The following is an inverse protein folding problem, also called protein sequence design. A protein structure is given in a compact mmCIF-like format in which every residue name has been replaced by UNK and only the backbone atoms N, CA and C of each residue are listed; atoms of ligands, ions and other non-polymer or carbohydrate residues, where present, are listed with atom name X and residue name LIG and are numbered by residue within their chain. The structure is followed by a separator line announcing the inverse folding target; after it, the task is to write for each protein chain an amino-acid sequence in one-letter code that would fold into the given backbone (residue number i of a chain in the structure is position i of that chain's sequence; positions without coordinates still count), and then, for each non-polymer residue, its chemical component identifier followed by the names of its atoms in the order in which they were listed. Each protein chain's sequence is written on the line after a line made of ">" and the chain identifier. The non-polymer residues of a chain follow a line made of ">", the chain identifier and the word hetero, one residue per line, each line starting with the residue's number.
data_IF_268472453486
#
_entry.id   IF_268472453486
#
_cell.length_a   1.000
_cell.length_b   1.000
_cell.length_c   1.000
_cell.angle_alpha   90.00
_cell.angle_beta   90.00
_cell.angle_gamma   90.00
#
_symmetry.space_group_name_H-M   'P 1'
#
loop_
_entity.id
_entity.type
_entity.pdbx_description
1 polymer ?
#
# COMPACT_ATOMS: atom_id res chain seq x y z
N UNK A 1 -14.01 7.25 1.48
CA UNK A 1 -13.31 6.11 2.44
C UNK A 1 -11.73 6.32 2.21
N UNK A 2 -11.55 6.75 4.03
CA UNK A 2 -10.17 6.53 4.53
C UNK A 2 -9.68 5.77 4.80
N UNK A 3 -8.06 5.05 4.67
CA UNK A 3 -7.11 4.42 5.25
C UNK A 3 -6.67 5.55 5.76
N UNK A 4 -6.00 5.46 7.05
CA UNK A 4 -5.12 6.08 7.68
C UNK A 4 -3.80 5.30 8.12
N UNK A 5 -2.60 6.24 7.22
CA UNK A 5 -1.48 5.64 7.76
C UNK A 5 -0.75 5.97 9.18
N UNK A 6 -0.72 4.98 9.76
CA UNK A 6 0.62 4.87 10.94
C UNK A 6 1.57 4.42 11.19
N UNK A 7 2.45 4.65 11.84
CA UNK A 7 4.08 4.03 12.10
C UNK A 7 4.97 4.92 10.75
N UNK A 8 6.55 4.56 11.23
CA UNK A 8 7.27 4.59 9.98
C UNK A 8 7.66 6.42 10.61
N UNK A 9 9.10 6.34 10.83
CA UNK A 9 9.48 7.76 11.00
C UNK A 9 8.75 8.44 12.43
N UNK A 10 7.70 8.93 12.69
CA UNK A 10 7.45 10.13 13.97
C UNK A 10 6.38 9.57 15.14
N UNK A 11 6.02 8.18 14.16
CA UNK A 11 4.59 7.19 15.10
C UNK A 11 5.32 5.94 15.42
N UNK A 12 5.81 5.35 16.63
CA UNK A 12 6.49 3.92 16.69
C UNK A 12 5.97 3.98 18.03
N UNK A 13 5.90 2.64 18.36
CA UNK A 13 5.45 1.97 19.81
C UNK A 13 4.29 2.00 20.01
N UNK A 14 4.37 2.61 21.50
CA UNK A 14 2.95 3.21 21.95
C UNK A 14 1.70 4.33 21.37
N UNK A 15 2.58 4.82 20.64
CA UNK A 15 2.07 6.08 19.71
C UNK A 15 1.07 5.67 18.69
N UNK A 16 1.71 4.58 18.38
CA UNK A 16 1.00 3.38 17.21
C UNK A 16 -0.56 3.41 17.83
N UNK A 17 -0.94 2.97 18.73
CA UNK A 17 -2.11 2.37 19.49
C UNK A 17 -2.57 3.58 19.51
N UNK A 18 -2.10 5.06 20.15
CA UNK A 18 -2.99 6.32 20.41
C UNK A 18 -3.19 6.45 18.84
N UNK A 19 -2.45 6.66 17.98
CA UNK A 19 -2.88 7.38 16.19
C UNK A 19 -3.94 6.57 15.91
N UNK A 20 -4.19 4.88 16.19
CA UNK A 20 -4.52 4.18 15.68
C UNK A 20 -6.51 3.97 15.86
N UNK A 21 -6.42 4.58 17.60
CA UNK A 21 -7.62 5.14 17.89
C UNK A 21 -8.20 6.06 17.42
N UNK A 22 -7.06 7.50 17.28
CA UNK A 22 -7.46 8.10 16.98
C UNK A 22 -8.08 8.46 15.50
N UNK A 23 -7.33 7.91 14.18
CA UNK A 23 -8.06 7.53 12.91
C UNK A 23 -9.14 6.54 13.88
N UNK A 24 -9.65 5.50 14.19
CA UNK A 24 -10.82 5.11 14.57
C UNK A 24 -11.71 6.47 14.82
N UNK A 25 -11.47 6.59 15.51
CA UNK A 25 -12.32 7.90 16.17
C UNK A 25 -13.07 8.99 15.03
N UNK A 26 -11.96 8.93 14.29
CA UNK A 26 -12.53 10.19 13.29
C UNK A 26 -12.77 9.40 11.71
N UNK A 27 -12.79 7.74 11.85
CA UNK A 27 -13.84 7.72 11.01
C UNK A 27 -13.38 7.11 10.04
N UNK A 28 -11.59 6.62 10.19
CA UNK A 28 -10.92 5.96 9.13
C UNK A 28 -11.74 4.19 9.16
N UNK A 29 -11.51 3.87 7.81
CA UNK A 29 -11.88 2.38 7.51
C UNK A 29 -10.90 1.10 7.95
N UNK A 30 -9.52 2.13 7.67
CA UNK A 30 -8.72 1.28 8.25
C UNK A 30 -7.46 2.01 8.88
N UNK A 31 -6.30 1.20 9.35
CA UNK A 31 -5.53 1.33 9.70
C UNK A 31 -3.84 0.74 9.27
N UNK A 32 -3.37 1.92 8.18
CA UNK A 32 -2.15 0.73 7.26
C UNK A 32 -0.80 1.15 8.38
N UNK A 33 -0.18 0.08 8.96
CA UNK A 33 0.80 0.18 9.77
C UNK A 33 1.79 0.38 8.53
N UNK A 34 2.94 1.26 8.82
CA UNK A 34 3.76 1.84 7.68
C UNK A 34 4.92 1.37 7.81
N UNK A 35 5.93 0.59 6.67
CA UNK A 35 6.92 -0.18 6.78
C UNK A 35 7.54 -1.47 8.27
N UNK A 36 8.17 -1.30 8.29
CA UNK A 36 8.55 -2.40 8.97
C UNK A 36 8.18 -2.31 10.76
N UNK A 37 7.48 -3.19 11.07
CA UNK A 37 6.29 -3.13 12.62
C UNK A 37 6.67 -3.95 13.59
N UNK A 38 7.32 -3.66 14.98
CA UNK A 38 7.64 -5.03 15.47
C UNK A 38 5.97 -5.77 16.01
N UNK A 39 6.34 -6.83 16.01
CA UNK A 39 5.51 -7.73 16.51
C UNK A 39 4.32 -6.88 17.87
N UNK A 40 5.21 -6.80 18.54
CA UNK A 40 4.45 -6.05 19.71
C UNK A 40 3.57 -4.62 19.47
N UNK A 41 4.05 -3.97 18.52
CA UNK A 41 3.54 -2.63 18.51
C UNK A 41 2.36 -2.91 17.33
N UNK A 42 2.17 -4.40 16.74
CA UNK A 42 1.05 -5.08 15.98
C UNK A 42 -0.28 -5.51 17.11
N UNK A 43 0.41 -6.17 17.63
CA UNK A 43 -0.44 -6.60 18.90
C UNK A 43 -1.27 -5.86 19.72
N UNK A 44 -0.68 -4.68 19.61
CA UNK A 44 -0.98 -3.47 20.66
C UNK A 44 -2.25 -2.03 19.48
N UNK A 45 -1.94 -2.16 18.73
CA UNK A 45 -2.89 -1.63 17.79
C UNK A 45 -4.08 -2.93 17.51
N UNK A 46 -3.93 -3.64 17.68
CA UNK A 46 -4.96 -5.29 16.97
C UNK A 46 -5.98 -5.13 17.89
N UNK A 47 -5.39 -5.04 19.24
CA UNK A 47 -6.05 -5.07 20.90
C UNK A 47 -7.05 -3.81 21.08
N UNK A 48 -6.96 -2.40 20.41
CA UNK A 48 -7.26 -1.38 20.42
C UNK A 48 -7.89 -0.59 19.44
N UNK A 49 -8.08 -0.79 18.60
CA UNK A 49 -9.10 -0.94 17.14
C UNK A 49 -9.78 -1.76 16.98
N UNK A 50 -11.02 -1.65 16.93
CA UNK A 50 -12.11 -2.42 15.69
C UNK A 50 -12.37 -2.32 14.96
N UNK A 51 -11.54 -1.44 13.78
CA UNK A 51 -11.18 -1.56 12.01
C UNK A 51 -10.51 -2.10 12.02
N UNK A 52 -10.00 -2.89 10.28
CA UNK A 52 -9.17 -3.12 10.18
C UNK A 52 -7.80 -2.63 10.21
N UNK A 53 -6.92 -3.66 10.44
CA UNK A 53 -5.86 -3.48 10.54
C UNK A 53 -4.46 -3.98 9.35
N UNK A 54 -3.98 -3.37 8.95
CA UNK A 54 -3.35 -3.64 7.88
C UNK A 54 -1.65 -3.42 7.92
N UNK A 55 -0.79 -4.49 7.80
CA UNK A 55 0.49 -4.41 7.86
C UNK A 55 1.19 -4.20 6.60
N UNK A 56 1.95 -3.10 6.30
CA UNK A 56 3.23 -3.05 5.13
C UNK A 56 4.49 -4.37 4.89
N UNK A 57 4.20 -4.97 3.92
CA UNK A 57 4.91 -5.88 3.15
C UNK A 57 6.18 -5.43 2.64
N UNK A 58 7.38 -5.34 2.67
CA UNK A 58 8.50 -4.82 1.54
C UNK A 58 9.33 -5.33 0.98
N UNK A 59 9.08 -6.80 1.27
CA UNK A 59 10.13 -8.18 0.62
C UNK A 59 9.05 -9.44 1.09
N UNK A 60 9.21 -10.37 -0.09
CA UNK A 60 8.58 -11.77 0.03
C UNK A 60 9.45 -12.35 1.28
N UNK A 61 10.23 -12.04 1.61
CA UNK A 61 10.84 -12.93 2.70
C UNK A 61 10.66 -12.29 3.84
N UNK A 62 9.48 -11.33 4.22
CA UNK A 62 8.72 -10.79 5.40
C UNK A 62 7.64 -11.70 5.87
N UNK A 63 7.98 -11.99 7.30
CA UNK A 63 7.63 -13.27 7.95
C UNK A 63 5.99 -12.56 7.68
N UNK A 64 4.81 -12.69 8.43
CA UNK A 64 3.62 -12.52 8.39
C UNK A 64 2.66 -13.27 9.39
N UNK A 65 3.16 -14.44 9.01
CA UNK A 65 1.90 -15.82 9.76
C UNK A 65 1.84 -14.42 11.65
N UNK A 66 2.77 -14.54 11.99
CA UNK A 66 2.53 -14.21 13.65
C UNK A 66 1.84 -13.34 13.29
N UNK A 67 2.19 -12.14 12.41
CA UNK A 67 1.24 -10.93 12.70
C UNK A 67 -0.45 -10.92 12.14
N UNK A 68 -0.85 -12.28 11.46
CA UNK A 68 -1.94 -12.65 10.78
C UNK A 68 -2.77 -13.19 12.17
N UNK A 69 -1.81 -13.96 13.08
CA UNK A 69 -2.52 -14.32 14.51
C UNK A 69 -2.67 -13.00 15.27
N UNK A 70 -1.88 -12.29 15.06
CA UNK A 70 -2.10 -10.98 16.05
C UNK A 70 -3.50 -10.40 15.74
N UNK A 71 -3.88 -10.11 14.37
CA UNK A 71 -5.17 -9.76 14.40
C UNK A 71 -4.93 -8.91 13.00
N UNK A 72 -4.08 -8.88 12.09
CA UNK A 72 -3.70 -8.43 11.06
C UNK A 72 -4.48 -9.68 10.12
N UNK A 73 -5.44 -8.26 9.08
CA UNK A 73 -6.57 -9.20 7.95
C UNK A 73 -5.95 -8.86 6.71
N UNK A 74 -5.45 -7.84 6.09
CA UNK A 74 -5.06 -7.43 4.78
C UNK A 74 -3.69 -7.25 4.88
N UNK A 75 -2.69 -7.53 3.73
CA UNK A 75 -1.61 -6.87 3.82
C UNK A 75 -1.60 -5.80 2.72
N UNK A 76 -0.61 -4.70 2.78
CA UNK A 76 -0.39 -3.42 1.92
C UNK A 76 1.47 -4.08 1.36
N UNK A 77 1.62 -4.54 0.17
CA UNK A 77 2.70 -4.47 -0.62
C UNK A 77 3.46 -3.57 -1.19
N UNK A 78 4.61 -2.98 -0.98
CA UNK A 78 5.20 -1.99 -1.22
C UNK A 78 6.75 -2.17 -1.37
N UNK A 79 6.83 -2.79 -2.33
CA UNK A 79 8.40 -3.94 -2.51
C UNK A 79 9.04 -2.89 -3.42
N UNK A 80 8.69 -1.84 -4.21
CA UNK A 80 9.72 -1.13 -5.35
C UNK A 80 9.10 -2.12 -6.21
N UNK A 81 10.43 -2.23 -7.14
CA UNK A 81 10.23 -3.19 -8.58
C UNK A 81 9.95 -4.66 -8.34
N UNK A 82 10.00 -4.72 -7.70
CA UNK A 82 9.41 -6.71 -6.78
C UNK A 82 8.33 -6.76 -6.15
N UNK A 83 7.16 -5.42 -6.24
CA UNK A 83 6.03 -5.60 -5.72
C UNK A 83 4.99 -6.97 -6.86
N UNK A 84 4.86 -6.47 -8.15
CA UNK A 84 4.08 -7.94 -8.59
C UNK A 84 4.76 -9.22 -8.55
N UNK A 85 6.21 -9.36 -8.04
CA UNK A 85 6.60 -10.33 -7.83
C UNK A 85 6.33 -11.06 -6.18
N UNK A 86 6.25 -10.09 -5.21
CA UNK A 86 5.71 -10.21 -4.10
C UNK A 86 4.47 -10.53 -3.97
N UNK A 87 4.17 -9.65 -4.55
CA UNK A 87 2.05 -10.02 -4.54
C UNK A 87 2.12 -11.33 -5.46
N UNK A 88 2.68 -11.91 -5.90
CA UNK A 88 2.51 -13.52 -6.78
C UNK A 88 2.98 -14.05 -5.54
N UNK A 89 3.58 -14.48 -5.11
CA UNK A 89 4.13 -14.81 -3.86
C UNK A 89 3.12 -15.33 -2.71
N UNK A 90 2.71 -14.33 -2.06
CA UNK A 90 2.19 -14.29 -0.88
C UNK A 90 0.42 -14.65 -1.41
N UNK A 91 0.16 -14.39 -2.80
CA UNK A 91 -0.83 -14.99 -3.39
C UNK A 91 -1.15 -16.39 -3.16
N UNK A 92 0.15 -16.81 -3.88
CA UNK A 92 0.00 -18.73 -3.99
C UNK A 92 0.69 -19.09 -2.77
N UNK A 93 0.85 -18.38 -1.50
CA UNK A 93 1.18 -18.78 -0.04
C UNK A 93 -0.15 -18.95 0.71
N UNK A 94 -1.32 -17.70 0.46
CA UNK A 94 -2.34 -17.29 1.41
C UNK A 94 -3.54 -16.74 0.19
N UNK A 95 -4.36 -17.83 -0.20
CA UNK A 95 -5.09 -17.43 -1.43
C UNK A 95 -6.55 -16.90 -1.38
N UNK A 96 -6.43 -16.56 0.00
CA UNK A 96 -7.68 -15.79 0.38
C UNK A 96 -7.13 -14.60 1.06
N UNK A 97 -6.15 -14.03 1.31
CA UNK A 97 -5.63 -13.19 2.38
C UNK A 97 -5.86 -12.01 1.65
N UNK A 98 -6.44 -10.89 1.35
CA UNK A 98 -6.39 -9.83 0.83
C UNK A 98 -5.29 -8.75 0.85
N UNK A 99 -5.35 -8.55 -0.34
CA UNK A 99 -3.27 -8.12 -0.59
C UNK A 99 -3.69 -6.66 -1.51
N UNK A 100 -3.31 -5.65 -0.89
CA UNK A 100 -3.22 -3.91 -1.38
C UNK A 100 -2.09 -3.96 -1.59
N UNK A 101 -1.34 -3.21 -2.50
CA UNK A 101 -0.12 -3.41 -3.39
C UNK A 101 -0.09 -1.62 -3.69
N UNK A 102 1.06 -1.40 -3.45
CA UNK A 102 1.55 0.20 -4.20
C UNK A 102 1.84 -0.54 -5.57
N UNK A 103 1.37 -0.08 -6.39
CA UNK A 103 1.37 0.06 -8.02
C UNK A 103 2.29 1.16 -8.24
N UNK A 104 3.42 1.03 -9.35
CA UNK A 104 4.43 1.99 -10.03
C UNK A 104 3.92 2.73 -10.66
N UNK A 105 5.19 3.35 -11.16
CA UNK A 105 4.32 4.48 -11.44
C UNK A 105 3.89 4.53 -13.91
N UNK A 106 4.02 3.51 -13.82
CA UNK A 106 3.15 3.25 -15.36
C UNK A 106 1.91 2.23 -15.03
N UNK A 107 1.03 2.43 -16.55
CA UNK A 107 0.01 0.94 -16.37
C UNK A 107 0.42 -0.26 -16.67
N UNK A 108 1.58 -0.49 -17.07
CA UNK A 108 1.93 -1.51 -16.86
C UNK A 108 2.18 -2.29 -15.91
N UNK A 109 2.88 -1.76 -15.27
CA UNK A 109 3.34 -1.80 -13.48
C UNK A 109 2.00 -2.48 -12.82
N UNK A 110 0.97 -1.38 -12.80
CA UNK A 110 -0.43 -1.29 -12.07
C UNK A 110 -0.70 -2.53 -13.04
N UNK A 111 -1.16 -3.03 -14.26
CA UNK A 111 -1.37 -4.29 -14.23
C UNK A 111 -0.80 -5.38 -14.24
N UNK A 112 0.72 -5.45 -14.11
CA UNK A 112 1.25 -7.14 -13.65
C UNK A 112 0.96 -6.96 -12.17
N UNK A 113 0.99 -5.97 -11.36
CA UNK A 113 0.37 -6.56 -9.61
C UNK A 113 -0.44 -6.49 -9.65
N UNK A 114 -1.64 -6.15 -10.65
CA UNK A 114 -3.02 -6.51 -10.46
C UNK A 114 -3.59 -8.44 -11.97
N UNK A 115 -2.58 -8.23 -11.91
CA UNK A 115 -1.93 -10.07 -12.67
C UNK A 115 -1.42 -11.13 -11.63
N UNK A 116 -0.51 -10.23 -10.99
CA UNK A 116 -0.62 -11.09 -9.70
C UNK A 116 -1.19 -11.68 -8.73
N UNK A 117 -2.42 -10.81 -8.81
CA UNK A 117 -3.24 -11.22 -7.48
C UNK A 117 -3.37 -9.82 -6.23
N UNK A 118 -3.16 -8.64 -6.62
CA UNK A 118 -3.24 -7.48 -5.44
C UNK A 118 -4.72 -7.78 -6.16
N UNK A 119 -5.67 -6.95 -4.84
CA UNK A 119 -7.43 -6.50 -5.13
C UNK A 119 -7.64 -5.45 -5.08
N UNK A 120 -6.49 -4.46 -4.80
CA UNK A 120 -6.57 -3.46 -4.52
C UNK A 120 -5.03 -2.42 -4.83
N UNK A 121 -5.04 -1.49 -5.28
CA UNK A 121 -3.75 -0.80 -5.57
C UNK A 121 -3.99 0.69 -5.66
N UNK A 122 -2.80 1.10 -4.64
CA UNK A 122 -2.62 2.65 -3.99
C UNK A 122 -1.56 3.11 -5.00
N UNK A 123 -1.71 4.27 -5.25
CA UNK A 123 -1.15 5.26 -6.34
C UNK A 123 -0.52 6.48 -6.43
N UNK A 124 0.34 7.21 -6.12
CA UNK A 124 0.26 8.59 -5.88
C UNK A 124 0.28 9.01 -7.36
N UNK A 125 -1.19 9.94 -7.58
CA UNK A 125 -1.30 10.75 -8.85
C UNK A 125 -0.47 11.53 -9.50
N UNK A 126 0.42 11.67 -10.86
CA UNK A 126 0.91 12.70 -11.35
C UNK A 126 0.20 13.69 -10.81
N UNK A 127 1.56 14.75 -10.36
CA UNK A 127 0.97 16.27 -10.21
C UNK A 127 0.48 16.93 -11.54
N UNK A 128 -0.45 18.00 -11.35
CA UNK A 128 -1.03 19.18 -11.92
C UNK A 128 0.03 19.14 -13.35
N UNK A 129 1.51 19.39 -12.72
CA UNK A 129 2.42 19.97 -13.56
C UNK A 129 2.96 18.73 -14.17
N UNK A 130 3.18 17.81 -13.97
CA UNK A 130 3.34 16.63 -14.78
C UNK A 130 2.09 16.48 -15.68
N UNK A 131 0.93 16.25 -14.76
CA UNK A 131 -0.26 15.96 -16.60
C UNK A 131 0.04 16.97 -17.43
N UNK A 132 0.02 18.13 -17.37
CA UNK A 132 0.52 19.63 -17.71
C UNK A 132 1.53 19.38 -18.89
N UNK A 133 2.82 19.05 -18.66
CA UNK A 133 4.18 18.65 -19.73
C UNK A 133 3.65 17.69 -20.37
N UNK A 134 3.04 16.04 -19.51
CA UNK A 134 2.38 15.06 -21.04
C UNK A 134 1.69 15.77 -22.03
N UNK A 135 0.85 16.41 -21.83
CA UNK A 135 0.06 16.91 -22.57
C UNK A 135 0.42 18.31 -23.43
N UNK A 136 1.77 18.48 -23.12
CA UNK A 136 2.41 19.62 -23.84
C UNK A 136 2.97 18.98 -24.69
N UNK A 137 4.02 18.04 -24.19
CA UNK A 137 4.49 16.75 -25.21
C UNK A 137 3.80 16.22 -26.09
N UNK A 138 2.46 15.74 -26.08
CA UNK A 138 1.48 15.48 -27.03
C UNK A 138 1.20 16.76 -28.52
N UNK A 139 1.09 17.49 -27.82
CA UNK A 139 0.53 18.69 -28.50
C UNK A 139 2.12 18.79 -29.68
N UNK A 140 2.91 19.18 -29.16
CA UNK A 140 4.36 19.14 -29.46
C UNK A 140 5.11 18.06 -31.09
N UNK A 141 4.22 17.06 -30.42
CA UNK A 141 4.79 15.75 -31.56
C UNK A 141 3.44 15.92 -32.52
N UNK A 142 2.45 16.13 -32.33
CA UNK A 142 1.46 16.29 -33.36
C UNK A 142 1.86 17.37 -34.51
N UNK A 143 2.47 18.96 -33.76
CA UNK A 143 2.93 19.73 -34.52
C UNK A 143 4.32 19.49 -35.61
N UNK A 144 4.97 18.32 -34.99
CA UNK A 144 6.21 18.23 -36.05
C UNK A 144 5.72 17.49 -37.14
N UNK A 145 4.58 16.18 -37.13
CA UNK A 145 4.20 15.33 -37.75
C UNK A 145 3.48 16.45 -38.82
N UNK A 146 2.67 17.36 -38.76
CA UNK A 146 2.30 17.96 -39.44
C UNK A 146 2.57 18.58 -40.76
N UNK A 147 4.25 19.24 -40.13
CA UNK A 147 5.51 19.86 -40.81
C UNK A 147 6.29 19.00 -41.67
N UNK A 148 5.96 17.49 -41.90
CA UNK A 148 6.45 16.95 -42.23
C UNK A 148 5.98 16.09 -43.78
#
# INVERSE_FOLDING_TARGET
>A
PVFSGVGGGLTQGARSSYMSLFAEAQGSLGVVLNGPTPLETVQEVCQVVDIPVISTVTSKYTEIDEKLEAGITIINISAGKETAETVKYFRERYPKLPIIATGGPTEESIRETIEAGANAITYTPPSNGELFSRKMEKYRKIEKNDQS
#
